data_IF_342695493909
#
_entry.id   IF_342695493909
#
_cell.length_a   1.000
_cell.length_b   1.000
_cell.length_c   1.000
_cell.angle_alpha   90.00
_cell.angle_beta   90.00
_cell.angle_gamma   90.00
#
_symmetry.space_group_name_H-M   'P 1'
#
loop_
_entity.id
_entity.type
_entity.pdbx_description
1 polymer ?
#
# COMPACT_ATOMS: atom_id res chain seq x y z
N UNK A 1 37.81 16.51 -5.73
CA UNK A 1 36.42 16.42 -4.78
C UNK A 1 35.69 17.47 -4.25
N UNK A 2 35.70 19.17 -4.68
CA UNK A 2 34.80 20.31 -4.58
C UNK A 2 33.13 19.77 -5.48
N UNK A 3 33.91 19.42 -6.37
CA UNK A 3 32.58 19.33 -7.68
C UNK A 3 31.98 18.38 -7.56
N UNK A 4 32.31 16.95 -6.68
CA UNK A 4 31.12 15.80 -6.32
C UNK A 4 30.36 16.39 -5.48
N UNK A 5 30.97 17.01 -4.42
CA UNK A 5 30.00 17.80 -3.23
C UNK A 5 28.89 19.06 -3.66
N UNK A 6 29.50 19.38 -4.20
CA UNK A 6 28.56 20.56 -4.82
C UNK A 6 27.59 20.16 -5.88
N UNK A 7 28.12 18.93 -6.91
CA UNK A 7 26.23 18.07 -7.37
C UNK A 7 25.79 17.81 -6.78
N UNK A 8 26.06 16.94 -5.21
CA UNK A 8 24.89 16.65 -4.96
C UNK A 8 24.40 17.45 -3.79
N UNK A 9 24.78 18.47 -3.37
CA UNK A 9 24.05 19.83 -3.02
C UNK A 9 23.52 20.31 -3.33
N UNK A 10 23.05 20.00 -5.34
CA UNK A 10 22.51 20.01 -6.28
C UNK A 10 21.41 19.15 -6.77
N UNK A 11 21.65 18.33 -5.84
CA UNK A 11 20.01 16.76 -6.61
C UNK A 11 19.41 16.73 -5.30
N UNK A 12 18.40 16.77 -6.32
CA UNK A 12 16.68 17.45 -5.71
C UNK A 12 16.17 15.85 -6.22
N UNK A 13 16.50 14.80 -6.67
CA UNK A 13 15.85 13.43 -6.66
C UNK A 13 15.46 13.14 -5.54
N UNK A 14 16.43 13.46 -4.00
CA UNK A 14 16.01 13.10 -2.41
C UNK A 14 14.98 14.13 -2.51
N UNK A 15 14.01 15.10 -3.00
CA UNK A 15 13.06 15.94 -2.88
C UNK A 15 12.18 15.49 -3.71
N UNK A 16 12.51 14.75 -4.85
CA UNK A 16 11.35 14.43 -5.40
C UNK A 16 11.30 13.30 -5.04
N UNK A 17 11.44 11.66 -4.46
CA UNK A 17 11.55 11.04 -4.32
C UNK A 17 10.34 10.83 -2.71
N UNK A 18 10.16 12.15 -1.99
CA UNK A 18 9.71 12.48 -1.00
C UNK A 18 8.40 12.91 -1.38
N UNK A 19 8.27 13.35 -2.57
CA UNK A 19 6.68 13.52 -3.16
C UNK A 19 5.81 12.68 -3.68
N UNK A 20 6.68 11.81 -4.24
CA UNK A 20 6.68 10.43 -5.13
C UNK A 20 6.19 9.45 -3.88
N UNK A 21 6.40 9.40 -3.09
CA UNK A 21 6.97 8.80 -1.80
C UNK A 21 5.47 9.05 -0.97
N UNK A 22 4.56 10.41 -0.71
CA UNK A 22 3.97 10.85 -0.29
C UNK A 22 2.46 10.44 -1.05
N UNK A 23 2.24 10.21 -2.42
CA UNK A 23 1.41 9.54 -3.20
C UNK A 23 1.55 8.30 -3.38
N UNK A 24 2.44 7.34 -3.36
CA UNK A 24 2.54 5.89 -3.00
C UNK A 24 2.04 5.17 -1.90
N UNK A 25 2.02 6.38 -0.55
CA UNK A 25 1.62 6.06 0.60
C UNK A 25 0.13 6.12 0.54
N UNK A 26 -0.29 7.03 0.14
CA UNK A 26 -1.74 7.07 -0.61
C UNK A 26 -2.26 6.11 -0.98
N UNK A 27 -1.87 5.65 -2.12
CA UNK A 27 -2.59 4.66 -2.68
C UNK A 27 -2.22 3.46 -2.03
N UNK A 28 -0.79 3.23 -1.26
CA UNK A 28 -1.43 2.24 -0.64
C UNK A 28 -2.20 1.57 0.38
N UNK A 29 -2.16 3.10 1.20
CA UNK A 29 -3.72 3.54 2.08
C UNK A 29 -4.57 2.69 1.68
N UNK A 30 -5.29 3.33 0.36
CA UNK A 30 -6.51 3.20 -0.45
C UNK A 30 -6.46 1.42 -0.80
N UNK A 31 -5.50 0.62 -1.01
CA UNK A 31 -6.02 -0.25 -1.59
C UNK A 31 -5.41 -1.34 -0.19
N UNK A 32 -5.26 -1.05 0.62
CA UNK A 32 -4.76 -2.07 2.28
C UNK A 32 -6.68 -2.00 2.14
N UNK A 33 -7.75 -0.29 2.45
CA UNK A 33 -8.90 -0.45 2.88
C UNK A 33 -9.71 -1.20 1.57
N UNK A 34 -9.02 -0.99 0.41
CA UNK A 34 -10.53 -1.78 -0.30
C UNK A 34 -9.91 -3.67 -0.18
N UNK A 35 -8.63 -3.99 0.04
CA UNK A 35 -8.44 -5.30 0.10
C UNK A 35 -9.09 -5.96 1.53
N UNK A 36 -9.15 -5.34 2.39
CA UNK A 36 -9.74 -5.49 3.59
C UNK A 36 -10.81 -5.79 3.72
N UNK A 37 -11.56 -4.57 2.93
CA UNK A 37 -12.99 -4.92 2.67
C UNK A 37 -13.76 -6.23 1.97
N UNK A 38 -12.68 -6.40 0.75
CA UNK A 38 -12.80 -8.04 0.49
C UNK A 38 -12.31 -9.14 1.25
N UNK A 39 -11.68 -8.67 1.64
CA UNK A 39 -11.08 -10.26 2.42
C UNK A 39 -12.34 -10.95 4.29
N UNK A 40 -13.16 -9.37 4.22
CA UNK A 40 -13.98 -9.58 5.35
C UNK A 40 -15.69 -9.94 4.60
N UNK A 41 -15.63 -9.56 3.06
CA UNK A 41 -16.70 -10.35 2.69
C UNK A 41 -16.70 -12.01 2.40
N UNK A 42 -15.29 -11.79 1.64
CA UNK A 42 -14.96 -13.08 1.11
C UNK A 42 -14.64 -14.64 2.64
N UNK A 43 -14.51 -14.09 4.24
CA UNK A 43 -14.24 -14.88 4.89
C UNK A 43 -15.63 -15.43 5.11
N UNK A 44 -16.62 -14.23 5.12
CA UNK A 44 -18.16 -14.14 5.66
C UNK A 44 -19.03 -15.64 4.85
N UNK A 45 -18.76 -15.15 3.38
CA UNK A 45 -19.15 -15.99 2.53
C UNK A 45 -18.68 -17.45 2.57
N UNK A 46 -17.34 -17.91 3.60
CA UNK A 46 -16.94 -19.07 3.48
C UNK A 46 -17.40 -19.28 5.42
N UNK A 47 -17.71 -18.49 5.69
CA UNK A 47 -17.94 -18.66 6.72
C UNK A 47 -19.77 -19.80 6.29
N UNK A 48 -20.69 -18.73 5.96
CA UNK A 48 -21.65 -19.45 5.25
C UNK A 48 -22.15 -20.72 5.09
N UNK A 49 -20.69 -20.96 3.95
CA UNK A 49 -20.79 -22.19 3.20
C UNK A 49 -20.58 -23.31 4.16
N UNK A 50 -19.44 -22.83 5.36
CA UNK A 50 -18.98 -23.76 6.72
C UNK A 50 -19.77 -23.96 7.10
N UNK A 51 -21.16 -23.07 7.70
CA UNK A 51 -22.40 -23.40 8.32
C UNK A 51 -23.37 -24.28 7.57
N UNK A 52 -23.68 -24.13 6.22
CA UNK A 52 -24.40 -25.06 5.69
C UNK A 52 -24.02 -26.67 5.10
N UNK A 53 -22.64 -26.73 5.62
CA UNK A 53 -22.43 -28.09 5.18
C UNK A 53 -21.98 -28.50 6.76
N UNK A 54 -21.96 -27.82 7.83
CA UNK A 54 -22.14 -28.62 9.09
C UNK A 54 -23.23 -28.83 9.86
N UNK A 55 -24.14 -28.13 9.04
CA UNK A 55 -25.90 -28.19 10.04
C UNK A 55 -26.83 -29.40 8.77
N UNK A 56 -25.95 -29.58 7.84
CA UNK A 56 -26.40 -30.75 7.34
C UNK A 56 -26.34 -32.03 7.99
#
# INVERSE_FOLDING_TARGET
MKAVFSAFLRDESGATAIEYGLIATGIAIAIIGAVSGVGTNLKATFESVKTALTSG
#
